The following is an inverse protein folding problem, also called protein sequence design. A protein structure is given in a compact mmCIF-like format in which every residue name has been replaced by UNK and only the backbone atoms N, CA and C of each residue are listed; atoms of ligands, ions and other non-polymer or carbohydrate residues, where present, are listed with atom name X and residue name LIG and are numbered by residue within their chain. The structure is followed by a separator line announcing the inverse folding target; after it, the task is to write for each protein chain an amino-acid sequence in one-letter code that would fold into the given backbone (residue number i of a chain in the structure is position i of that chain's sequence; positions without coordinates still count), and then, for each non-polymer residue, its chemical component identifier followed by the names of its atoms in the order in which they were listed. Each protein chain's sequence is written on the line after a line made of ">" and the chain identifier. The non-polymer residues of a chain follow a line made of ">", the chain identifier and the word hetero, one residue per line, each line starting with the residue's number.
data_IF_585768856327
#
_entry.id   IF_585768856327
#
_cell.length_a   1.000
_cell.length_b   1.000
_cell.length_c   1.000
_cell.angle_alpha   90.00
_cell.angle_beta   90.00
_cell.angle_gamma   90.00
#
_symmetry.space_group_name_H-M   'P 1'
#
loop_
_entity.id
_entity.type
_entity.pdbx_description
1 polymer ?
#
# COMPACT_ATOMS: atom_id res chain seq x y z
N UNK A 1 3.99 -15.17 -12.08
CA UNK A 1 4.11 -14.35 -13.41
C UNK A 1 5.85 -14.11 -13.11
N UNK A 2 6.28 -13.80 -14.20
CA UNK A 2 7.52 -13.12 -14.24
C UNK A 2 7.73 -11.82 -14.80
N UNK A 3 7.55 -10.89 -14.28
CA UNK A 3 7.90 -9.18 -14.58
C UNK A 3 9.12 -9.17 -15.55
N UNK A 4 9.62 -8.23 -16.30
CA UNK A 4 10.98 -8.07 -17.53
C UNK A 4 11.21 -6.40 -16.60
N UNK A 5 12.36 -6.25 -16.17
CA UNK A 5 13.52 -7.23 -15.65
C UNK A 5 13.76 -6.95 -14.34
N UNK A 6 14.45 -7.95 -13.10
CA UNK A 6 14.74 -7.88 -11.88
C UNK A 6 15.69 -6.39 -11.64
N UNK A 7 17.03 -6.48 -11.95
CA UNK A 7 18.24 -6.00 -12.01
C UNK A 7 18.34 -4.88 -13.10
N UNK A 8 19.40 -3.87 -12.77
CA UNK A 8 20.34 -3.46 -13.64
C UNK A 8 21.67 -3.84 -13.86
N UNK A 9 22.54 -3.64 -15.13
CA UNK A 9 23.68 -3.75 -15.35
C UNK A 9 24.63 -2.99 -15.57
N UNK A 10 23.90 -1.64 -15.43
CA UNK A 10 24.55 -0.20 -15.04
C UNK A 10 23.58 0.86 -15.02
N UNK A 11 23.74 2.50 -15.13
CA UNK A 11 23.48 3.42 -14.73
C UNK A 11 21.99 3.91 -15.71
N UNK A 12 21.34 3.53 -16.44
CA UNK A 12 20.31 4.03 -17.33
C UNK A 12 18.39 3.73 -16.80
N UNK A 13 17.59 4.42 -18.26
CA UNK A 13 16.65 4.01 -17.81
C UNK A 13 16.11 2.38 -18.67
N UNK A 14 15.40 1.83 -18.35
CA UNK A 14 15.23 0.36 -17.79
C UNK A 14 14.10 -0.21 -17.21
N UNK A 15 13.82 -1.40 -17.64
CA UNK A 15 12.55 -2.09 -16.96
C UNK A 15 12.80 -2.78 -15.49
N UNK A 16 14.21 -2.64 -15.06
CA UNK A 16 14.85 -3.09 -14.16
C UNK A 16 13.74 -2.81 -12.36
N UNK A 17 13.25 -3.30 -11.52
CA UNK A 17 13.05 -2.85 -10.77
C UNK A 17 14.07 -2.71 -9.27
N UNK A 18 15.21 -3.13 -9.57
CA UNK A 18 16.51 -2.96 -8.77
C UNK A 18 17.66 -2.42 -9.97
N UNK A 19 18.04 -1.22 -9.33
CA UNK A 19 19.09 0.12 -10.09
C UNK A 19 20.50 -0.91 -9.98
N UNK A 20 21.33 -0.61 -10.28
CA UNK A 20 22.88 -1.42 -10.57
C UNK A 20 23.60 -1.24 -9.27
N UNK A 21 23.40 -0.41 -7.73
CA UNK A 21 24.10 -0.28 -7.02
C UNK A 21 23.10 -1.14 -5.81
N UNK A 22 21.87 -1.90 -6.19
CA UNK A 22 21.20 -2.56 -5.49
C UNK A 22 20.15 -2.24 -4.76
N UNK A 23 19.37 -0.35 -5.38
CA UNK A 23 19.04 0.61 -4.62
C UNK A 23 17.26 -0.43 -5.19
N UNK A 24 16.06 -0.49 -4.43
CA UNK A 24 15.35 -1.07 -4.91
C UNK A 24 14.11 0.53 -5.73
N UNK A 25 14.08 0.37 -6.47
CA UNK A 25 12.91 0.97 -7.07
C UNK A 25 11.61 1.35 -6.74
N UNK A 26 10.88 2.00 -6.98
CA UNK A 26 9.11 2.06 -6.13
C UNK A 26 8.82 0.10 -6.62
N UNK A 27 9.07 -0.20 -7.97
CA UNK A 27 8.49 -1.29 -8.50
C UNK A 27 8.94 -2.52 -7.86
N UNK A 28 9.57 -2.35 -7.35
CA UNK A 28 10.21 -3.74 -6.11
C UNK A 28 9.63 -4.05 -5.03
N UNK A 29 9.09 -3.04 -4.59
CA UNK A 29 7.74 -2.43 -3.13
C UNK A 29 6.68 -3.03 -3.22
N UNK A 30 6.13 -2.44 -4.56
CA UNK A 30 5.45 -3.08 -5.16
C UNK A 30 4.96 -4.33 -5.83
N UNK A 31 6.59 -4.87 -6.09
CA UNK A 31 6.57 -6.48 -6.03
C UNK A 31 6.70 -7.58 -5.26
N UNK A 32 7.20 -7.08 -4.13
CA UNK A 32 6.63 -7.76 -2.96
C UNK A 32 5.67 -7.82 -2.38
N UNK A 33 4.73 -6.88 -2.93
CA UNK A 33 3.00 -6.87 -2.21
C UNK A 33 2.44 -7.28 -3.03
N UNK A 34 2.59 -7.46 -4.22
CA UNK A 34 1.72 -8.08 -5.47
C UNK A 34 2.14 -9.70 -5.32
N UNK A 35 3.22 -10.28 -5.03
CA UNK A 35 3.46 -11.57 -4.90
C UNK A 35 3.72 -11.89 -3.49
N UNK A 36 3.05 -11.02 -2.55
CA UNK A 36 2.83 -12.12 -0.91
C UNK A 36 1.53 -13.16 -1.40
N UNK A 37 1.95 -14.30 -0.44
CA UNK A 37 1.08 -15.37 0.12
C UNK A 37 -0.25 -15.12 -0.24
N UNK A 38 -0.93 -14.11 0.52
CA UNK A 38 -2.15 -13.64 0.56
C UNK A 38 -2.72 -12.20 -0.18
N UNK A 39 -3.22 -12.25 -1.17
CA UNK A 39 -3.20 -11.07 -1.83
C UNK A 39 -5.59 -10.87 -1.71
N UNK A 40 -5.42 -9.28 -1.30
CA UNK A 40 -6.72 -8.93 -1.82
C UNK A 40 -6.59 -7.74 -2.71
N UNK A 41 -7.29 -7.83 -4.11
CA UNK A 41 -7.02 -7.52 -4.90
C UNK A 41 -8.57 -6.80 -5.78
N UNK A 42 -8.64 -5.52 -5.40
CA UNK A 42 -9.94 -5.34 -6.50
C UNK A 42 -9.55 -4.56 -7.52
N UNK A 43 -11.04 -4.91 -8.78
CA UNK A 43 -10.80 -3.81 -10.00
C UNK A 43 -11.74 -3.82 -10.43
N UNK A 44 -12.21 -3.08 -11.57
CA UNK A 44 -13.22 -2.52 -12.54
C UNK A 44 -13.30 -3.31 -13.37
N UNK A 45 -14.20 -4.10 -13.85
CA UNK A 45 -14.28 -5.29 -15.02
C UNK A 45 -14.63 -4.34 -15.85
N UNK A 46 -14.80 -4.88 -18.01
CA UNK A 46 -14.58 -4.41 -18.83
C UNK A 46 -16.61 -3.89 -18.82
N UNK A 47 -17.19 -4.74 -18.39
CA UNK A 47 -18.72 -4.32 -17.66
C UNK A 47 -19.65 -3.47 -16.79
N UNK A 48 -18.23 -2.84 -16.29
CA UNK A 48 -18.40 -1.61 -14.74
C UNK A 48 -18.50 -2.21 -13.74
N UNK A 49 -18.23 -3.37 -13.34
CA UNK A 49 -18.64 -4.24 -12.02
C UNK A 49 -17.37 -3.86 -11.06
N UNK A 50 -17.66 -3.48 -10.09
CA UNK A 50 -16.33 -4.13 -9.06
C UNK A 50 -16.65 -5.26 -8.72
N UNK A 51 -15.38 -5.95 -8.69
CA UNK A 51 -14.61 -7.11 -8.67
C UNK A 51 -13.90 -7.11 -7.54
N UNK A 52 -13.89 -7.78 -6.43
CA UNK A 52 -13.09 -8.03 -5.49
C UNK A 52 -12.34 -9.48 -5.83
N UNK A 53 -11.22 -10.06 -5.39
CA UNK A 53 -10.67 -11.07 -5.54
C UNK A 53 -9.61 -11.43 -4.59
N UNK A 54 -9.92 -12.32 -3.70
CA UNK A 54 -9.09 -13.08 -2.83
C UNK A 54 -8.07 -14.03 -3.83
N UNK A 55 -6.23 -13.82 -3.41
CA UNK A 55 -5.29 -14.92 -3.83
C UNK A 55 -4.69 -15.61 -2.77
N UNK A 56 -4.79 -16.84 -3.03
CA UNK A 56 -3.87 -17.84 -2.15
C UNK A 56 -3.23 -18.42 -2.88
N UNK A 57 -2.20 -18.44 -2.07
CA UNK A 57 -0.38 -19.43 -2.63
C UNK A 57 -0.36 -20.69 -1.32
N UNK A 58 -1.77 -20.84 -0.71
CA UNK A 58 -1.35 -21.97 0.36
C UNK A 58 -1.19 -23.31 -0.09
N UNK A 59 -0.63 -24.26 0.33
CA UNK A 59 -0.58 -25.63 0.02
C UNK A 59 -2.17 -26.09 -0.30
N UNK A 60 -2.19 -26.69 -1.16
CA UNK A 60 -3.48 -27.47 -1.76
C UNK A 60 -3.57 -28.17 -0.04
N UNK A 61 -5.15 -28.35 -0.24
CA UNK A 61 -5.91 -29.08 1.35
C UNK A 61 -5.73 -28.07 2.46
N UNK A 62 -5.19 -27.09 2.64
CA UNK A 62 -5.54 -25.94 3.82
C UNK A 62 -6.63 -25.06 3.76
N UNK A 63 -7.53 -24.93 3.98
CA UNK A 63 -8.59 -23.81 4.67
C UNK A 63 -8.06 -22.96 5.09
N UNK A 64 -8.23 -21.32 4.89
CA UNK A 64 -7.99 -20.32 5.84
C UNK A 64 -9.09 -19.57 6.09
N UNK A 65 -9.19 -19.04 6.58
CA UNK A 65 -10.45 -18.09 7.49
C UNK A 65 -9.88 -16.73 7.42
N UNK A 66 -10.75 -15.98 6.24
CA UNK A 66 -10.56 -14.69 6.55
C UNK A 66 -11.40 -13.45 6.70
N UNK A 67 -10.91 -12.34 6.81
CA UNK A 67 -11.75 -11.23 6.56
C UNK A 67 -11.31 -10.37 5.92
N UNK A 68 -11.86 -10.17 4.64
CA UNK A 68 -12.01 -8.88 3.66
C UNK A 68 -12.37 -7.61 4.38
N UNK A 69 -11.68 -6.93 4.83
CA UNK A 69 -11.79 -5.19 4.62
C UNK A 69 -11.84 -4.49 3.72
N UNK A 70 -13.22 -3.55 3.32
CA UNK A 70 -13.24 -2.98 2.33
C UNK A 70 -13.80 -1.73 3.13
N UNK A 71 -13.14 -0.53 2.56
CA UNK A 71 -13.15 0.61 3.10
C UNK A 71 -13.23 1.45 1.80
N UNK A 72 -14.28 2.93 1.68
CA UNK A 72 -14.08 3.38 0.53
C UNK A 72 -13.60 5.46 1.84
N UNK A 73 -12.82 5.63 1.38
CA UNK A 73 -12.49 6.75 1.79
C UNK A 73 -13.18 7.95 0.90
N UNK A 74 -12.94 9.70 1.01
CA UNK A 74 -13.35 10.64 0.47
C UNK A 74 -11.87 11.38 0.46
N UNK A 75 -11.16 11.59 -0.71
CA UNK A 75 -9.83 12.38 -0.92
C UNK A 75 -9.65 13.11 -0.10
N UNK A 76 -10.74 13.93 1.03
CA UNK A 76 -10.43 15.53 1.73
C UNK A 76 -10.47 14.81 3.07
N UNK A 77 -10.12 13.31 3.49
CA UNK A 77 -10.44 12.90 4.72
C UNK A 77 -10.00 11.86 5.02
N UNK A 78 -9.01 11.86 6.21
CA UNK A 78 -8.32 10.75 6.63
C UNK A 78 -9.36 9.47 7.42
N UNK A 79 -10.64 9.93 7.68
CA UNK A 79 -11.76 9.13 8.33
C UNK A 79 -12.60 8.61 7.24
N UNK A 80 -13.42 7.31 7.19
CA UNK A 80 -13.70 6.14 6.12
C UNK A 80 -15.12 6.56 5.82
N UNK A 81 -15.62 6.93 4.64
CA UNK A 81 -17.04 6.95 4.73
C UNK A 81 -17.87 6.00 5.23
N UNK A 82 -17.11 5.06 4.82
CA UNK A 82 -18.09 3.28 4.87
C UNK A 82 -16.73 2.65 5.19
N UNK A 83 -16.75 1.28 6.27
CA UNK A 83 -16.16 0.19 6.40
C UNK A 83 -16.55 -1.14 6.11
N UNK A 84 -16.83 -2.19 5.59
CA UNK A 84 -17.40 -3.55 5.29
C UNK A 84 -16.34 -4.39 5.63
N UNK A 85 -16.46 -5.38 6.59
CA UNK A 85 -15.76 -6.38 6.80
C UNK A 85 -16.57 -7.90 5.68
N UNK A 86 -16.27 -8.47 5.27
CA UNK A 86 -16.80 -9.95 4.69
C UNK A 86 -15.49 -11.39 5.23
N UNK A 87 -16.26 -11.96 6.15
CA UNK A 87 -15.98 -13.39 5.98
C UNK A 87 -15.62 -14.48 5.33
N UNK A 88 -14.81 -15.28 4.49
CA UNK A 88 -14.60 -15.80 3.21
C UNK A 88 -13.10 -16.99 3.99
N UNK A 89 -13.94 -18.02 3.91
CA UNK A 89 -12.92 -19.67 3.88
C UNK A 89 -12.38 -19.76 2.66
N UNK A 90 -10.96 -19.38 1.97
CA UNK A 90 -10.25 -19.67 1.03
C UNK A 90 -9.77 -21.54 1.05
N UNK A 91 -10.44 -22.17 0.42
CA UNK A 91 -9.80 -23.64 0.09
C UNK A 91 -8.78 -23.79 -0.67
N UNK A 92 -7.54 -23.74 -0.27
CA UNK A 92 -6.05 -24.25 -0.74
C UNK A 92 -5.48 -22.81 -1.82
N UNK A 93 -4.59 -23.11 -2.84
CA UNK A 93 -4.29 -22.42 -3.76
C UNK A 93 -5.16 -22.04 -4.57
N UNK A 94 -5.23 -20.84 -4.73
CA UNK A 94 -6.17 -20.01 -6.13
C UNK A 94 -6.90 -18.60 -6.10
N UNK A 95 -7.41 -18.11 -7.33
CA UNK A 95 -7.99 -16.85 -7.20
C UNK A 95 -9.68 -17.34 -6.34
N UNK A 96 -10.19 -16.43 -5.87
CA UNK A 96 -11.43 -16.07 -5.06
C UNK A 96 -12.31 -15.23 -5.45
N UNK A 97 -13.09 -14.90 -6.33
CA UNK A 97 -13.96 -13.55 -6.45
C UNK A 97 -15.01 -13.44 -5.16
N UNK A 98 -15.06 -12.80 -4.48
CA UNK A 98 -15.67 -12.71 -3.29
C UNK A 98 -16.90 -11.71 -3.48
N UNK A 99 -16.54 -10.79 -4.33
CA UNK A 99 -17.60 -9.64 -4.67
C UNK A 99 -17.82 -9.61 -6.19
N UNK A 100 -18.97 -9.47 -7.26
CA UNK A 100 -19.01 -8.62 -8.17
C UNK A 100 -20.34 -8.28 -7.93
N UNK A 101 -20.15 -6.90 -8.50
CA UNK A 101 -21.35 -5.85 -8.14
C UNK A 101 -21.11 -4.69 -8.81
N UNK A 102 -22.39 -3.75 -10.00
CA UNK A 102 -22.18 -2.66 -10.36
C UNK A 102 -21.18 -1.69 -9.48
N UNK A 103 -20.50 -0.88 -10.06
CA UNK A 103 -19.96 0.03 -9.15
C UNK A 103 -20.61 1.06 -8.86
N UNK A 104 -21.54 1.80 -9.31
CA UNK A 104 -22.08 3.00 -9.18
C UNK A 104 -23.58 2.61 -8.28
N UNK A 105 -23.81 1.41 -8.29
CA UNK A 105 -24.50 0.41 -7.28
C UNK A 105 -23.84 0.78 -5.63
N UNK A 106 -22.83 -0.01 -5.97
CA UNK A 106 -21.74 -0.07 -4.89
C UNK A 106 -21.27 1.05 -3.90
N UNK A 107 -21.41 2.19 -4.83
CA UNK A 107 -20.95 3.50 -4.39
C UNK A 107 -21.97 4.12 -3.86
N UNK A 108 -23.36 4.28 -4.09
CA UNK A 108 -24.52 4.82 -3.62
C UNK A 108 -24.85 3.82 -2.27
N UNK A 109 -24.62 2.86 -1.94
CA UNK A 109 -25.03 2.28 -1.21
C UNK A 109 -23.93 2.54 0.20
N UNK A 110 -22.81 1.97 -0.40
CA UNK A 110 -21.51 2.13 0.64
C UNK A 110 -21.18 3.53 1.35
N UNK A 111 -21.68 4.70 -0.04
CA UNK A 111 -20.96 5.62 0.64
C UNK A 111 -21.63 6.99 0.17
N UNK A 112 -22.94 7.12 -0.49
CA UNK A 112 -23.93 8.02 -0.59
C UNK A 112 -23.34 8.92 -1.87
N UNK A 113 -22.90 10.08 -1.45
CA UNK A 113 -22.46 11.03 -2.38
C UNK A 113 -20.67 11.02 -2.78
N UNK A 114 -20.53 9.93 -2.39
CA UNK A 114 -19.18 9.27 -3.24
C UNK A 114 -19.10 9.25 -4.70
N UNK A 115 -18.25 10.32 -5.64
CA UNK A 115 -18.76 9.71 -6.70
C UNK A 115 -17.37 9.12 -7.07
N UNK A 116 -17.17 8.62 -8.54
CA UNK A 116 -15.39 7.92 -8.94
C UNK A 116 -14.61 8.82 -8.72
N UNK A 117 -14.53 10.12 -8.65
CA UNK A 117 -13.64 10.99 -8.87
C UNK A 117 -13.16 11.85 -7.28
N UNK A 118 -14.60 11.83 -6.14
CA UNK A 118 -14.34 12.24 -4.98
C UNK A 118 -13.65 11.04 -3.94
N UNK A 119 -14.25 9.98 -4.43
CA UNK A 119 -13.37 9.05 -3.61
C UNK A 119 -12.71 7.64 -4.20
N UNK A 120 -11.88 6.65 -3.20
CA UNK A 120 -11.03 5.23 -3.87
C UNK A 120 -11.86 4.69 -2.49
N UNK A 121 -11.11 3.53 -2.96
CA UNK A 121 -10.83 2.14 -2.01
C UNK A 121 -10.13 1.99 -1.63
N UNK A 122 -10.05 1.46 -0.12
CA UNK A 122 -8.89 1.06 0.47
C UNK A 122 -9.10 -0.39 0.86
N UNK A 123 -8.23 -1.55 0.97
CA UNK A 123 -8.57 -2.71 1.08
C UNK A 123 -7.82 -3.67 1.43
N UNK A 124 -7.69 -4.05 3.19
CA UNK A 124 -6.72 -5.28 3.42
C UNK A 124 -7.28 -6.09 4.09
N UNK A 125 -6.44 -7.35 4.40
CA UNK A 125 -6.78 -8.50 4.29
C UNK A 125 -6.59 -9.18 5.65
N UNK A 126 -7.18 -10.20 6.73
CA UNK A 126 -6.92 -10.34 7.91
C UNK A 126 -7.31 -11.58 7.94
N UNK A 127 -6.55 -12.42 9.59
CA UNK A 127 -6.54 -13.87 9.55
C UNK A 127 -8.44 -13.76 10.30
N UNK A 128 -9.39 -14.73 10.33
CA UNK A 128 -10.06 -14.53 11.57
C UNK A 128 -9.98 -14.98 12.73
N UNK A 129 -8.71 -15.57 13.21
CA UNK A 129 -8.41 -15.86 14.29
C UNK A 129 -7.89 -15.16 14.87
N UNK A 130 -7.44 -13.38 14.45
CA UNK A 130 -7.34 -12.33 15.30
C UNK A 130 -7.31 -11.40 14.31
N UNK A 131 -8.34 -10.34 14.30
CA UNK A 131 -8.61 -9.35 13.27
C UNK A 131 -7.37 -8.08 14.00
N UNK A 132 -7.22 -8.21 15.00
CA UNK A 132 -5.63 -7.43 15.91
C UNK A 132 -4.60 -7.40 15.49
N UNK A 133 -4.22 -8.49 15.11
CA UNK A 133 -2.30 -8.83 15.57
C UNK A 133 -1.98 -9.36 14.16
N UNK A 134 -3.07 -10.10 13.14
CA UNK A 134 -2.04 -10.90 11.77
C UNK A 134 -2.53 -10.12 10.55
N UNK A 135 -2.22 -9.00 10.00
CA UNK A 135 -2.74 -8.60 8.54
C UNK A 135 -2.18 -9.64 7.56
N UNK A 136 -2.92 -10.52 6.70
CA UNK A 136 -2.69 -11.87 5.99
C UNK A 136 -1.41 -11.49 4.76
N UNK A 137 -1.53 -10.24 4.12
CA UNK A 137 -1.31 -9.79 3.27
C UNK A 137 -0.80 -7.87 2.90
N UNK A 138 -0.15 -7.49 1.89
CA UNK A 138 -0.29 -6.64 2.14
C UNK A 138 -1.90 -5.50 1.74
N UNK A 139 -2.00 -4.22 2.09
CA UNK A 139 -3.06 -3.34 1.65
C UNK A 139 -2.84 -3.33 0.01
N UNK A 140 -4.23 -3.22 -0.31
CA UNK A 140 -4.59 -2.83 -1.96
C UNK A 140 -5.76 -1.82 -1.91
N UNK A 141 -5.60 -1.00 -2.93
CA UNK A 141 -6.84 -0.07 -3.29
C UNK A 141 -6.84 -0.02 -4.64
N UNK A 142 -7.83 0.69 -4.76
CA UNK A 142 -8.21 0.87 -6.44
C UNK A 142 -8.92 2.61 -6.49
N UNK A 143 -8.01 2.78 -7.39
CA UNK A 143 -8.27 4.61 -7.67
C UNK A 143 -9.94 4.16 -8.65
N UNK A 144 -10.62 5.40 -8.84
CA UNK A 144 -12.34 4.94 -9.23
C UNK A 144 -12.08 5.70 -10.56
N UNK A 145 -11.33 6.39 -10.50
CA UNK A 145 -11.29 7.87 -11.84
C UNK A 145 -9.49 7.76 -11.81
N UNK A 146 -8.98 8.88 -13.32
CA UNK A 146 -7.77 9.00 -13.10
C UNK A 146 -7.14 9.83 -12.17
N UNK A 147 -5.70 10.13 -11.10
CA UNK A 147 -5.51 10.83 -10.62
C UNK A 147 -5.26 12.47 -11.13
N UNK A 148 -5.59 12.73 -11.71
CA UNK A 148 -5.87 13.62 -12.78
C UNK A 148 -6.78 14.48 -12.82
N UNK A 149 -8.01 13.99 -12.74
CA UNK A 149 -9.50 14.34 -12.65
C UNK A 149 -10.13 14.08 -10.53
N UNK A 150 -9.38 13.92 -9.72
CA UNK A 150 -9.72 13.23 -8.45
C UNK A 150 -10.15 15.20 -8.05
N UNK A 151 -10.79 14.99 -7.10
CA UNK A 151 -11.46 15.97 -6.83
C UNK A 151 -12.01 15.87 -5.23
N UNK A 152 -11.32 17.18 -4.42
CA UNK A 152 -10.94 17.02 -2.82
C UNK A 152 -9.61 16.19 -2.49
N UNK A 153 -8.83 16.06 -3.07
CA UNK A 153 -7.39 15.33 -2.91
C UNK A 153 -6.62 16.87 -2.34
N UNK A 154 -6.21 16.70 -1.23
CA UNK A 154 -5.60 18.12 -0.40
C UNK A 154 -4.48 17.91 -0.54
N UNK A 155 -3.70 18.85 -0.49
CA UNK A 155 -2.17 19.07 -0.56
C UNK A 155 -1.69 18.35 0.89
N UNK A 156 -0.62 17.59 1.23
CA UNK A 156 -0.34 16.75 1.97
C UNK A 156 0.97 17.37 2.67
N UNK A 157 1.80 17.36 3.95
CA UNK A 157 2.98 17.12 4.43
C UNK A 157 2.89 15.77 5.21
N UNK A 158 3.82 14.90 4.86
CA UNK A 158 4.48 13.74 5.30
C UNK A 158 5.53 14.21 6.21
N UNK A 159 5.54 13.61 7.22
CA UNK A 159 7.13 14.23 8.17
C UNK A 159 7.41 12.77 8.67
N UNK A 160 8.87 12.94 8.89
CA UNK A 160 9.04 11.75 9.87
C UNK A 160 8.88 12.43 11.86
N UNK A 161 8.34 11.58 11.98
CA UNK A 161 8.37 11.79 13.63
C UNK A 161 9.43 11.57 15.03
N UNK A 162 9.80 9.85 14.33
CA UNK A 162 10.72 9.80 15.13
C UNK A 162 11.68 8.76 14.30
N UNK A 163 12.62 8.75 14.57
CA UNK A 163 14.00 7.17 13.85
C UNK A 163 14.36 6.60 15.45
N UNK A 164 13.86 5.39 15.77
CA UNK A 164 14.57 4.74 17.19
C UNK A 164 15.13 3.57 16.56
N UNK A 165 16.54 3.26 17.23
CA UNK A 165 17.14 1.67 16.96
C UNK A 165 16.46 0.67 17.54
N UNK A 166 16.28 -0.44 16.92
CA UNK A 166 16.33 -1.64 17.02
C UNK A 166 17.71 -2.41 17.18
N UNK A 167 17.22 -4.02 17.32
CA UNK A 167 18.43 -4.83 17.26
C UNK A 167 18.89 -5.51 15.43
N UNK A 168 20.22 -5.64 15.51
CA UNK A 168 20.45 -5.90 13.76
C UNK A 168 20.27 -5.30 12.98
N UNK A 169 20.89 -4.12 13.11
CA UNK A 169 20.85 -3.01 12.12
C UNK A 169 19.27 -2.50 11.59
N UNK A 170 18.30 -2.59 12.82
CA UNK A 170 17.13 -2.09 12.42
C UNK A 170 16.65 -1.30 13.22
N UNK A 171 16.18 0.24 12.12
CA UNK A 171 15.77 1.34 12.76
C UNK A 171 14.11 1.17 13.16
N UNK A 172 12.96 1.52 13.25
CA UNK A 172 11.83 1.70 13.33
C UNK A 172 11.67 3.70 12.89
N UNK A 173 11.19 4.24 11.97
CA UNK A 173 10.48 5.64 11.46
C UNK A 173 9.16 5.16 11.38
N UNK A 174 8.89 6.50 12.27
CA UNK A 174 7.26 6.74 12.62
C UNK A 174 7.12 8.09 11.75
N UNK A 175 6.05 7.73 10.70
CA UNK A 175 5.64 8.71 9.90
C UNK A 175 4.48 9.43 10.17
N UNK A 176 3.90 10.54 9.92
CA UNK A 176 3.00 11.04 10.05
C UNK A 176 2.61 11.89 8.81
N UNK A 177 1.14 12.72 9.16
CA UNK A 177 0.54 13.00 8.04
C UNK A 177 -0.53 13.80 8.29
N UNK A 178 -0.94 14.42 7.50
CA UNK A 178 -2.27 15.57 7.62
C UNK A 178 -3.60 15.44 6.87
N UNK A 179 -3.39 14.71 5.70
CA UNK A 179 -4.57 14.38 4.94
C UNK A 179 -3.80 13.00 4.15
N UNK A 180 -4.85 12.20 3.20
CA UNK A 180 -4.59 11.28 2.51
C UNK A 180 -3.35 11.77 1.51
N UNK A 181 -2.02 11.06 1.62
CA UNK A 181 -1.01 10.70 0.83
C UNK A 181 -0.65 9.74 -0.05
N UNK A 182 -0.73 10.28 -0.95
CA UNK A 182 -0.64 8.89 -2.49
C UNK A 182 1.34 8.74 -2.88
N UNK A 183 1.78 7.69 -2.73
CA UNK A 183 3.02 7.14 -3.13
C UNK A 183 3.89 7.68 -2.51
N UNK A 184 3.68 7.76 -1.14
CA UNK A 184 4.68 7.97 -0.08
C UNK A 184 6.01 7.59 -0.06
N UNK A 185 7.02 8.18 -0.77
CA UNK A 185 8.41 7.67 -1.43
C UNK A 185 9.48 8.96 -0.45
N UNK A 186 10.00 7.32 0.66
CA UNK A 186 11.12 7.73 1.33
C UNK A 186 12.59 7.66 0.19
N UNK A 187 13.33 8.47 0.32
CA UNK A 187 15.20 8.14 0.14
C UNK A 187 15.44 8.57 1.18
N UNK A 188 17.46 8.10 1.16
CA UNK A 188 18.31 7.95 2.20
C UNK A 188 19.50 7.99 0.83
N UNK A 189 19.81 9.77 1.40
CA UNK A 189 21.28 9.75 0.53
C UNK A 189 22.52 8.92 1.06
N UNK A 190 23.12 8.40 0.61
CA UNK A 190 24.75 8.55 1.08
C UNK A 190 24.49 7.37 2.39
N UNK A 191 23.36 6.35 2.65
CA UNK A 191 22.98 5.39 3.42
C UNK A 191 22.51 4.17 2.94
N UNK A 192 23.34 3.06 2.67
CA UNK A 192 23.33 2.06 2.29
C UNK A 192 21.94 1.19 2.87
N UNK A 193 20.86 0.63 2.76
CA UNK A 193 19.87 -0.09 3.32
C UNK A 193 18.44 -0.13 2.55
N UNK A 194 17.48 -0.53 3.01
CA UNK A 194 15.79 -1.24 2.53
C UNK A 194 14.99 -0.41 3.45
N UNK A 195 14.22 -0.05 3.26
CA UNK A 195 12.95 0.36 3.68
C UNK A 195 11.95 -1.08 3.80
N UNK A 196 11.46 -1.33 4.86
CA UNK A 196 10.36 -2.73 4.95
C UNK A 196 9.37 -2.05 3.96
N UNK A 197 8.73 -0.82 3.46
CA UNK A 197 7.81 -1.13 2.44
C UNK A 197 8.36 0.39 2.71
N UNK A 198 7.90 0.97 0.93
CA UNK A 198 7.73 2.49 0.16
C UNK A 198 6.62 2.49 -0.94
N UNK A 199 6.74 3.87 -1.06
CA UNK A 199 5.14 4.00 -2.17
C UNK A 199 4.11 3.84 -1.66
N UNK A 200 3.59 3.34 -0.62
CA UNK A 200 2.45 3.32 -0.29
C UNK A 200 1.34 4.50 -0.51
N UNK A 201 0.41 4.22 0.01
CA UNK A 201 -0.50 5.47 0.14
C UNK A 201 -0.79 5.50 2.01
N UNK A 202 -1.02 6.71 2.26
CA UNK A 202 -1.17 7.03 3.91
C UNK A 202 -2.69 7.19 3.69
N UNK A 203 -3.67 6.55 4.68
CA UNK A 203 -4.87 6.47 5.02
C UNK A 203 -5.17 6.64 6.39
N UNK A 204 -3.84 6.60 7.51
CA UNK A 204 -4.12 6.88 8.70
C UNK A 204 -3.30 8.06 8.97
N UNK A 205 -3.65 8.57 10.03
CA UNK A 205 -2.65 9.74 10.10
C UNK A 205 -0.84 9.20 10.85
N UNK A 206 -0.71 8.01 11.02
CA UNK A 206 0.24 7.41 11.61
C UNK A 206 1.09 6.14 10.77
N UNK A 207 2.04 6.13 10.46
CA UNK A 207 2.39 4.76 9.76
C UNK A 207 4.07 4.72 10.63
N UNK A 208 4.29 3.15 10.91
CA UNK A 208 5.31 2.85 11.21
C UNK A 208 5.78 2.20 10.27
N UNK A 209 7.46 2.10 9.99
CA UNK A 209 7.80 1.42 8.77
C UNK A 209 9.40 1.29 9.12
N UNK A 210 10.26 0.14 9.18
CA UNK A 210 11.82 0.08 9.07
C UNK A 210 12.19 0.23 8.23
N UNK A 211 13.46 0.33 8.42
CA UNK A 211 14.51 0.56 7.42
C UNK A 211 15.61 -0.41 8.40
N UNK A 212 16.27 -1.11 7.04
CA UNK A 212 17.31 -2.23 7.81
C UNK A 212 18.73 -2.03 7.19
N UNK A 213 19.50 -0.92 7.50
CA UNK A 213 20.86 -0.50 7.16
C UNK A 213 21.31 -1.70 6.80
N UNK A 214 22.64 -1.87 5.28
CA UNK A 214 23.57 -3.03 5.51
C UNK A 214 24.66 -2.92 6.54
N UNK A 215 24.92 -1.63 7.17
CA UNK A 215 25.75 -1.76 8.40
C UNK A 215 25.07 -1.08 9.59
N UNK A 216 25.53 -0.70 10.77
CA UNK A 216 24.75 0.11 11.75
C UNK A 216 24.87 1.11 11.24
N UNK A 217 23.70 1.96 11.72
CA UNK A 217 23.26 3.89 11.32
C UNK A 217 23.09 4.02 12.32
N UNK A 218 23.29 5.27 12.86
CA UNK A 218 22.81 5.70 14.20
C UNK A 218 21.08 6.45 13.61
N UNK A 219 20.52 6.60 14.38
CA UNK A 219 19.05 7.18 14.15
C UNK A 219 19.26 8.64 14.11
N UNK A 220 20.10 9.54 14.49
CA UNK A 220 20.26 10.68 13.89
C UNK A 220 20.81 10.84 12.36
N UNK A 221 21.58 10.24 11.95
CA UNK A 221 22.13 10.15 10.27
C UNK A 221 20.88 9.92 9.93
N UNK A 222 20.16 9.12 9.52
CA UNK A 222 18.86 8.24 9.19
C UNK A 222 18.20 9.32 9.22
N UNK A 223 17.65 10.03 10.51
CA UNK A 223 16.62 11.04 10.31
C UNK A 223 16.92 12.15 9.23
N UNK A 224 18.74 12.34 9.51
CA UNK A 224 19.31 13.59 8.60
C UNK A 224 18.84 13.32 7.36
N UNK A 225 19.35 12.14 6.74
CA UNK A 225 19.26 11.46 5.28
C UNK A 225 18.11 11.32 4.72
N UNK A 226 16.96 11.38 5.77
CA UNK A 226 15.59 11.20 4.33
C UNK A 226 15.24 11.83 3.99
N UNK A 227 14.69 11.73 2.55
CA UNK A 227 13.45 12.62 1.95
C UNK A 227 12.17 11.97 1.81
N UNK A 228 11.59 12.94 1.89
CA UNK A 228 10.20 12.19 1.53
C UNK A 228 9.29 12.85 0.03
N UNK A 229 8.88 12.29 -0.65
CA UNK A 229 7.96 12.34 -1.89
C UNK A 229 7.11 11.84 -1.70
N UNK A 230 5.70 12.73 -1.90
CA UNK A 230 4.18 12.22 -2.49
C UNK A 230 4.28 12.95 -3.56
N UNK A 231 2.74 12.42 -4.23
CA UNK A 231 2.09 12.68 -5.09
C UNK A 231 1.43 14.04 -5.12
N UNK A 232 0.64 14.21 -4.29
CA UNK A 232 0.25 15.50 -3.68
C UNK A 232 0.73 16.40 -2.73
N UNK A 233 2.63 16.09 -3.06
CA UNK A 233 3.16 17.16 -1.72
C UNK A 233 2.53 18.67 -1.86
N UNK A 234 3.04 19.60 -0.80
CA UNK A 234 2.40 21.08 -0.94
C UNK A 234 3.84 21.61 -1.25
N UNK A 235 3.63 22.18 -2.69
CA UNK A 235 4.37 23.18 -3.37
C UNK A 235 4.95 24.11 -1.75
N UNK A 236 6.43 24.04 -1.83
CA UNK A 236 6.83 24.78 -1.13
C UNK A 236 7.26 25.69 -1.24
N UNK A 237 6.19 27.01 -1.69
CA UNK A 237 6.47 28.64 -2.59
C UNK A 237 7.19 28.95 -1.97
#
# INVERSE_FOLDING_TARGET
>A
AMYWQLNDVWQAPSWASIEFDGRWKMLHYYAKNFFAPFLISPYISPAGNLEIVLLSDTVADKSINTVSRVTVYRWSSLEPVSMENNATTLNGSGAFLIRSENLDNFLSNAAGDCTRQTCFLYLSLYSVEDMTQAQLGPDNFLFLSPLTTAQGLQAVQVQVVSVTNQQYNLLTVQLTTDNIALFVWLQVAGIQGQFSDNGFHMVTPYKNITFRGERAVASSDLLAAITITTLNSKIVS
#
